data_IF_565282466213
#
_entry.id   IF_565282466213
#
_cell.length_a   1.000
_cell.length_b   1.000
_cell.length_c   1.000
_cell.angle_alpha   90.00
_cell.angle_beta   90.00
_cell.angle_gamma   90.00
#
_symmetry.space_group_name_H-M   'P 1'
#
loop_
_entity.id
_entity.type
_entity.pdbx_description
1 polymer ?
#
# COMPACT_ATOMS: atom_id res chain seq x y z
N UNK A 1 4.30 -0.97 -34.34
CA UNK A 1 4.93 0.23 -33.27
C UNK A 1 4.15 1.21 -32.65
N UNK A 2 3.46 1.18 -31.04
CA UNK A 2 2.99 1.82 -30.72
C UNK A 2 3.38 3.29 -30.31
N UNK A 3 3.53 4.33 -31.15
CA UNK A 3 3.51 5.95 -30.70
C UNK A 3 2.86 6.53 -28.83
N UNK A 4 3.02 6.17 -27.97
CA UNK A 4 3.03 7.60 -27.00
C UNK A 4 2.23 7.43 -26.26
N UNK A 5 1.88 6.17 -25.51
CA UNK A 5 0.71 6.29 -24.54
C UNK A 5 0.98 6.57 -23.38
N UNK A 6 3.15 6.66 -23.35
CA UNK A 6 3.47 6.51 -21.90
C UNK A 6 4.50 8.07 -21.79
N UNK A 7 4.64 8.81 -22.31
CA UNK A 7 5.35 9.49 -22.76
C UNK A 7 4.97 11.27 -22.18
N UNK A 8 5.05 11.25 -20.72
CA UNK A 8 5.03 12.82 -19.84
C UNK A 8 3.63 12.52 -18.89
N UNK A 9 3.24 11.83 -18.52
CA UNK A 9 2.78 11.43 -17.26
C UNK A 9 3.57 11.41 -15.94
N UNK A 10 2.80 12.56 -15.24
CA UNK A 10 3.08 12.25 -13.63
C UNK A 10 3.23 10.72 -13.16
N UNK A 11 3.94 10.38 -12.50
CA UNK A 11 4.63 8.42 -12.76
C UNK A 11 3.76 7.71 -11.75
N UNK A 12 3.01 8.09 -10.94
CA UNK A 12 2.43 7.11 -10.16
C UNK A 12 0.65 7.19 -9.63
N UNK A 13 0.09 7.90 -9.77
CA UNK A 13 -1.40 7.96 -9.83
C UNK A 13 -2.76 8.70 -10.74
N UNK A 14 -2.40 8.88 -11.84
CA UNK A 14 -2.98 9.94 -12.98
C UNK A 14 -3.62 8.64 -13.92
N UNK A 15 -2.59 7.18 -13.53
CA UNK A 15 -2.81 6.10 -14.61
C UNK A 15 -3.36 4.91 -13.77
N UNK A 16 -3.78 5.14 -12.29
CA UNK A 16 -4.39 3.49 -11.59
C UNK A 16 -5.83 3.18 -11.63
N UNK A 17 -6.11 4.17 -11.61
CA UNK A 17 -7.73 4.17 -12.32
C UNK A 17 -7.92 4.13 -13.70
N UNK A 18 -7.38 4.23 -14.49
CA UNK A 18 -7.52 4.26 -16.24
C UNK A 18 -7.29 2.39 -16.24
N UNK A 19 -5.80 2.28 -15.19
CA UNK A 19 -5.33 1.11 -15.24
C UNK A 19 -6.69 -0.11 -14.64
N UNK A 20 -6.91 0.26 -13.88
CA UNK A 20 -8.12 -0.60 -13.36
C UNK A 20 -9.46 -0.37 -14.02
N UNK A 21 -10.12 0.55 -14.71
CA UNK A 21 -10.65 0.36 -15.57
C UNK A 21 -10.94 -0.32 -17.06
N UNK A 22 -9.65 -0.06 -17.89
CA UNK A 22 -8.69 -1.24 -18.23
C UNK A 22 -8.58 -2.83 -18.37
N UNK A 23 -8.59 -3.33 -16.67
CA UNK A 23 -8.32 -4.65 -16.53
C UNK A 23 -9.64 -5.54 -17.04
N UNK A 24 -9.02 -6.60 -17.21
CA UNK A 24 -10.16 -7.60 -17.13
C UNK A 24 -11.13 -8.11 -16.30
N UNK A 25 -11.86 -7.56 -16.03
CA UNK A 25 -12.77 -8.24 -15.02
C UNK A 25 -13.99 -9.37 -14.81
N UNK A 26 -13.75 -10.38 -16.30
CA UNK A 26 -13.89 -11.62 -16.49
C UNK A 26 -15.42 -10.98 -17.81
N UNK A 27 -15.77 -11.94 -17.96
CA UNK A 27 -16.96 -11.86 -19.26
C UNK A 27 -18.29 -11.57 -18.31
N UNK A 28 -18.72 -12.01 -16.99
CA UNK A 28 -19.80 -12.00 -16.61
C UNK A 28 -20.11 -10.43 -15.96
N UNK A 29 -19.89 -9.41 -16.29
CA UNK A 29 -20.21 -8.39 -16.28
C UNK A 29 -19.99 -7.91 -14.74
N UNK A 30 -18.60 -8.28 -14.28
CA UNK A 30 -18.20 -8.16 -12.83
C UNK A 30 -18.35 -6.20 -12.78
N UNK A 31 -17.48 -6.04 -13.35
CA UNK A 31 -17.71 -4.25 -13.21
C UNK A 31 -18.88 -3.89 -13.66
N UNK A 32 -19.62 -2.81 -12.79
CA UNK A 32 -20.93 -1.98 -12.53
C UNK A 32 -21.99 -3.21 -12.29
N UNK A 33 -21.65 -4.39 -11.99
CA UNK A 33 -22.54 -5.22 -10.66
C UNK A 33 -22.30 -5.34 -9.63
N UNK A 34 -21.09 -5.79 -9.61
CA UNK A 34 -20.15 -6.15 -8.30
C UNK A 34 -19.08 -5.22 -7.96
N UNK A 35 -18.40 -4.61 -8.74
CA UNK A 35 -16.79 -3.87 -8.84
C UNK A 35 -17.66 -2.18 -9.36
N UNK A 36 -17.65 -1.48 -8.23
CA UNK A 36 -17.80 -0.40 -8.82
C UNK A 36 -16.46 0.80 -8.66
N UNK A 37 -15.85 1.78 -10.12
CA UNK A 37 -14.94 2.37 -9.30
C UNK A 37 -14.91 3.87 -9.47
N UNK A 38 -14.56 3.94 -8.09
CA UNK A 38 -15.16 5.63 -7.29
C UNK A 38 -13.90 6.26 -7.44
N UNK A 39 -14.38 7.81 -6.96
CA UNK A 39 -13.28 8.40 -6.13
C UNK A 39 -13.09 8.40 -4.74
N UNK A 40 -12.17 8.86 -4.10
CA UNK A 40 -12.24 8.92 -2.24
C UNK A 40 -13.40 9.82 -1.96
N UNK A 41 -14.21 9.69 -0.98
CA UNK A 41 -15.00 10.62 -0.32
C UNK A 41 -16.19 9.76 0.12
N UNK A 42 -17.04 10.28 0.62
CA UNK A 42 -18.59 10.58 1.40
C UNK A 42 -19.38 9.83 -0.18
N UNK A 43 -19.63 10.41 -1.44
CA UNK A 43 -20.27 10.43 -1.93
C UNK A 43 -20.37 9.14 -3.36
N UNK A 44 -19.11 8.47 -2.23
CA UNK A 44 -18.74 7.08 -3.20
C UNK A 44 -19.04 6.25 -2.40
N UNK A 45 -20.22 5.97 -1.40
CA UNK A 45 -20.52 5.36 -0.46
C UNK A 45 -22.22 5.13 -0.70
N UNK A 46 -22.57 3.66 -1.65
CA UNK A 46 -23.59 3.17 -1.33
C UNK A 46 -23.96 2.44 -0.22
N UNK A 47 -25.12 1.90 -0.07
CA UNK A 47 -25.84 1.69 0.76
C UNK A 47 -25.92 -0.14 0.71
N UNK A 48 -25.58 0.03 -0.64
CA UNK A 48 -25.28 -1.24 -1.19
C UNK A 48 -24.24 -2.15 -0.67
N UNK A 49 -23.11 -1.08 -0.91
CA UNK A 49 -21.65 -1.58 -0.94
C UNK A 49 -21.40 -2.31 0.07
N UNK A 50 -20.29 -3.70 -0.13
CA UNK A 50 -20.13 -4.82 1.49
C UNK A 50 -18.71 -4.03 1.89
N UNK A 51 -17.83 -3.68 0.94
CA UNK A 51 -16.50 -3.45 1.43
C UNK A 51 -15.79 -2.11 -0.05
N UNK A 52 -14.99 -1.56 0.72
CA UNK A 52 -13.90 -0.54 -0.50
C UNK A 52 -12.47 -1.40 -0.18
N UNK A 53 -12.33 -0.68 -1.46
CA UNK A 53 -10.68 -0.81 -1.61
C UNK A 53 -9.93 0.32 -1.94
N UNK A 54 -9.07 1.25 -1.39
CA UNK A 54 -8.04 2.33 -2.13
C UNK A 54 -6.98 2.42 -2.20
N UNK A 55 -6.97 1.67 -3.71
CA UNK A 55 -5.48 2.32 -3.83
C UNK A 55 -4.67 2.71 -4.21
N UNK A 56 -3.51 2.84 -3.22
CA UNK A 56 -2.49 3.67 -3.14
C UNK A 56 -3.08 5.32 -2.83
N UNK A 57 -4.11 5.53 -2.15
CA UNK A 57 -4.69 6.76 -1.46
C UNK A 57 -3.39 7.85 -1.04
N UNK A 58 -3.06 8.82 -1.43
CA UNK A 58 -2.05 10.12 -1.30
C UNK A 58 -2.40 10.91 -1.04
N UNK A 59 -1.74 12.07 -0.08
CA UNK A 59 -1.87 13.57 -0.14
C UNK A 59 -1.21 14.09 -0.94
N UNK A 60 -1.94 14.97 -1.82
CA UNK A 60 -1.31 15.84 -2.92
C UNK A 60 -1.28 16.95 -2.19
N UNK A 61 -0.14 18.12 -2.63
CA UNK A 61 0.06 19.41 -2.91
C UNK A 61 -1.22 20.33 -2.67
N UNK A 62 -1.73 20.72 -1.10
CA UNK A 62 -2.61 21.87 -1.18
C UNK A 62 -4.05 21.15 -1.25
N UNK A 63 -3.94 19.68 -1.46
CA UNK A 63 -5.54 18.58 -1.14
C UNK A 63 -4.75 17.70 -0.29
N UNK A 64 -5.74 17.48 0.96
CA UNK A 64 -5.12 16.36 1.91
C UNK A 64 -6.16 14.90 2.12
N UNK A 65 -6.04 13.98 1.25
CA UNK A 65 -7.08 12.94 1.15
C UNK A 65 -7.51 12.81 2.59
N UNK A 66 -7.03 12.87 3.62
CA UNK A 66 -7.53 12.80 5.26
C UNK A 66 -8.96 13.14 5.41
N UNK A 67 -9.45 14.43 4.44
CA UNK A 67 -10.96 14.20 5.36
C UNK A 67 -11.52 13.81 4.38
N UNK A 68 -11.18 13.74 2.63
CA UNK A 68 -12.00 12.80 2.05
C UNK A 68 -12.09 11.06 2.91
N UNK A 69 -11.22 10.75 3.01
CA UNK A 69 -10.99 9.37 3.82
C UNK A 69 -12.09 9.39 4.87
N UNK A 70 -11.85 10.25 5.47
CA UNK A 70 -12.44 10.45 7.51
C UNK A 70 -13.87 10.21 6.71
N UNK A 71 -14.35 10.82 5.91
CA UNK A 71 -15.90 11.02 5.76
C UNK A 71 -16.40 9.79 5.12
N UNK A 72 -15.47 9.28 3.92
CA UNK A 72 -15.56 7.88 3.69
C UNK A 72 -15.53 6.27 4.63
N UNK A 73 -14.88 6.38 5.92
CA UNK A 73 -15.01 5.86 6.62
C UNK A 73 -15.96 5.95 7.51
N UNK A 74 -16.91 7.02 7.81
CA UNK A 74 -17.97 7.54 8.69
C UNK A 74 -18.68 6.77 7.59
N UNK A 75 -19.50 6.94 6.81
CA UNK A 75 -20.03 6.79 5.88
C UNK A 75 -19.97 5.05 5.58
N UNK A 76 -18.75 4.23 5.24
CA UNK A 76 -18.75 3.22 5.43
C UNK A 76 -19.28 2.40 6.87
N UNK A 77 -19.66 2.98 8.06
CA UNK A 77 -19.82 2.78 9.40
C UNK A 77 -18.93 1.48 9.56
N UNK A 78 -19.68 -0.02 9.56
CA UNK A 78 -18.48 -1.06 10.16
C UNK A 78 -18.50 -2.13 8.62
N UNK A 79 -18.45 -1.50 7.62
CA UNK A 79 -18.10 -2.00 6.44
C UNK A 79 -16.48 -2.11 6.03
N UNK A 80 -15.60 -2.92 5.61
CA UNK A 80 -14.32 -3.18 5.87
C UNK A 80 -13.87 -1.74 4.58
N UNK A 81 -12.86 -1.04 5.15
CA UNK A 81 -12.21 -0.19 4.33
C UNK A 81 -10.65 -0.80 3.99
N UNK A 82 -10.15 -1.33 3.36
CA UNK A 82 -8.95 -1.70 2.90
C UNK A 82 -7.76 -0.73 2.17
N UNK A 83 -6.97 -0.27 2.54
CA UNK A 83 -5.51 0.62 2.04
C UNK A 83 -4.38 -0.43 1.47
N UNK A 84 -4.62 -0.54 -0.26
CA UNK A 84 -3.75 -0.51 -0.32
C UNK A 84 -2.32 0.08 -0.70
N UNK A 85 -1.33 -0.25 -0.09
CA UNK A 85 -0.13 0.73 -0.66
C UNK A 85 -0.24 2.14 -0.61
N UNK A 86 -0.90 2.93 0.99
CA UNK A 86 -1.21 4.39 0.78
C UNK A 86 -0.17 4.78 1.15
N UNK A 87 -0.06 6.36 1.05
CA UNK A 87 0.78 7.33 1.17
C UNK A 87 0.41 8.66 2.39
N UNK A 88 -0.11 8.42 3.42
CA UNK A 88 -1.14 9.40 3.96
C UNK A 88 0.50 10.24 5.06
N UNK A 89 1.51 10.11 4.02
CA UNK A 89 2.33 11.05 5.56
C UNK A 89 2.21 12.33 4.85
N UNK A 90 2.23 13.21 5.58
CA UNK A 90 2.28 14.53 5.38
C UNK A 90 3.26 15.67 4.31
N UNK A 91 2.60 15.64 3.37
CA UNK A 91 3.70 16.24 2.46
C UNK A 91 3.81 17.67 2.61
N UNK A 92 5.00 18.81 3.09
CA UNK A 92 4.82 20.26 3.11
C UNK A 92 4.48 20.96 2.07
N UNK A 93 3.27 21.92 2.04
CA UNK A 93 2.91 22.43 0.77
C UNK A 93 3.89 23.08 0.50
N UNK A 94 4.27 23.09 -0.58
CA UNK A 94 5.03 23.96 -1.52
C UNK A 94 5.24 25.67 -1.20
N UNK A 95 4.67 26.28 -0.05
CA UNK A 95 4.02 27.77 0.25
C UNK A 95 5.05 27.99 2.02
N UNK A 96 5.67 26.65 2.26
CA UNK A 96 6.41 26.61 3.56
C UNK A 96 5.24 27.41 4.75
N UNK A 97 4.15 27.62 4.15
CA UNK A 97 3.16 28.16 5.56
C UNK A 97 1.99 27.16 6.19
N UNK A 98 2.96 26.71 7.51
CA UNK A 98 2.53 25.92 8.16
C UNK A 98 1.41 25.43 8.37
N UNK A 99 0.70 24.93 8.14
CA UNK A 99 -0.96 24.61 8.44
C UNK A 99 -1.00 23.21 9.80
N UNK A 100 -0.44 23.72 10.74
CA UNK A 100 -0.22 22.99 12.51
C UNK A 100 -1.55 22.68 12.64
N UNK A 101 -2.41 23.37 12.63
CA UNK A 101 -3.94 23.38 13.18
C UNK A 101 -4.44 21.89 12.41
N UNK A 102 -4.57 20.94 13.26
CA UNK A 102 -5.11 19.58 13.10
C UNK A 102 -4.40 18.58 12.12
N UNK A 103 -2.92 19.03 12.14
CA UNK A 103 -2.31 17.61 11.74
C UNK A 103 -1.92 16.68 12.90
N UNK A 104 -2.10 16.99 14.19
CA UNK A 104 -1.91 15.88 14.59
C UNK A 104 -3.35 14.88 14.70
N UNK A 105 -4.10 15.44 14.67
CA UNK A 105 -5.43 14.89 14.44
C UNK A 105 -5.52 13.77 13.13
N UNK A 106 -5.02 14.51 11.84
CA UNK A 106 -4.58 14.11 10.72
C UNK A 106 -3.80 12.52 10.88
N UNK A 107 -2.73 12.58 11.54
CA UNK A 107 -1.74 11.62 11.93
C UNK A 107 -1.94 10.70 12.55
N UNK A 108 -2.69 11.38 13.49
CA UNK A 108 -3.51 10.53 14.58
C UNK A 108 -4.55 9.04 13.61
N UNK A 109 -5.78 10.35 13.10
CA UNK A 109 -6.58 9.39 12.19
C UNK A 109 -5.50 8.44 11.19
N UNK A 110 -4.73 8.52 10.44
CA UNK A 110 -4.25 7.31 9.69
C UNK A 110 -3.40 6.56 10.54
N UNK A 111 -2.50 6.95 11.25
CA UNK A 111 -2.27 5.82 12.52
C UNK A 111 -3.36 4.53 13.02
N UNK A 112 -4.68 4.97 12.94
CA UNK A 112 -5.48 4.17 13.36
C UNK A 112 -6.24 3.20 12.29
N UNK A 113 -4.94 2.92 11.34
CA UNK A 113 -5.34 1.79 10.44
C UNK A 113 -4.16 0.78 10.60
N UNK A 114 -4.98 -0.33 11.06
CA UNK A 114 -4.29 -1.64 11.14
C UNK A 114 -3.61 -2.20 9.76
N UNK A 115 -2.52 -2.94 9.73
CA UNK A 115 -1.79 -3.58 9.14
C UNK A 115 -2.65 -4.58 9.06
N UNK A 116 -3.39 -4.96 7.90
CA UNK A 116 -4.13 -6.67 7.88
C UNK A 116 -2.81 -7.39 7.01
N UNK A 117 -1.82 -6.66 6.39
CA UNK A 117 -1.38 -7.39 5.26
C UNK A 117 0.31 -6.80 4.80
N UNK A 118 1.54 -6.97 5.33
CA UNK A 118 2.70 -6.73 4.53
C UNK A 118 3.58 -7.47 3.99
N UNK A 119 4.03 -6.79 2.79
CA UNK A 119 4.93 -7.53 1.63
C UNK A 119 5.91 -6.86 1.09
N UNK A 120 7.31 -7.03 1.37
CA UNK A 120 8.95 -6.32 1.34
C UNK A 120 9.82 -7.48 0.49
N UNK A 121 10.05 -6.74 -0.77
CA UNK A 121 11.35 -7.25 -1.06
C UNK A 121 12.55 -6.75 -0.48
N UNK A 122 13.54 -7.52 -0.27
CA UNK A 122 14.67 -7.53 -0.05
C UNK A 122 15.68 -6.98 -0.75
N UNK A 123 16.67 -5.86 -0.72
CA UNK A 123 17.81 -6.02 -1.54
C UNK A 123 19.10 -5.72 -0.89
N UNK A 124 20.05 -5.49 -1.83
CA UNK A 124 21.53 -5.33 -1.35
C UNK A 124 21.65 -3.72 -1.67
N UNK A 125 21.74 -3.02 -0.24
CA UNK A 125 22.05 -1.71 -0.52
C UNK A 125 22.28 -0.92 -1.54
N UNK A 126 22.28 0.10 -2.23
CA UNK A 126 22.46 0.26 -3.49
C UNK A 126 21.47 0.10 -4.58
N UNK A 127 21.28 -0.96 -4.71
CA UNK A 127 21.09 -1.77 -5.37
C UNK A 127 19.53 -2.18 -5.87
N UNK A 128 18.35 -2.46 -7.07
CA UNK A 128 17.50 -3.48 -6.93
C UNK A 128 17.53 -4.93 -7.33
N UNK A 129 18.65 -5.16 -7.79
CA UNK A 129 18.76 -6.61 -7.99
C UNK A 129 20.61 -7.01 -7.10
N UNK A 130 20.84 -7.99 -6.98
CA UNK A 130 19.73 -9.20 -6.43
C UNK A 130 18.76 -8.85 -5.30
N UNK A 131 17.47 -9.70 -5.70
CA UNK A 131 16.87 -9.86 -4.62
C UNK A 131 17.48 -10.69 -2.98
N UNK A 132 17.58 -10.42 -2.15
CA UNK A 132 18.15 -11.42 -1.20
C UNK A 132 17.10 -12.03 -0.34
N UNK A 133 15.97 -11.80 -0.29
CA UNK A 133 14.27 -12.16 0.75
C UNK A 133 13.47 -11.24 0.60
N UNK A 134 12.48 -11.69 1.19
CA UNK A 134 11.41 -10.88 1.73
C UNK A 134 10.95 -10.96 2.83
N UNK A 135 10.19 -9.87 3.75
CA UNK A 135 9.82 -9.65 5.16
C UNK A 135 7.69 -9.55 4.93
N UNK A 136 7.41 -10.78 5.25
CA UNK A 136 5.86 -11.08 5.18
C UNK A 136 5.60 -10.81 6.32
N UNK A 137 4.20 -10.36 6.25
CA UNK A 137 3.01 -10.16 7.33
C UNK A 137 1.85 -10.53 7.04
N UNK A 138 0.95 -11.28 7.59
CA UNK A 138 -0.57 -11.26 7.19
C UNK A 138 -1.21 -11.69 8.88
N UNK A 139 -2.27 -10.51 9.00
CA UNK A 139 -2.79 -10.38 10.18
C UNK A 139 -3.51 -11.80 10.81
N UNK A 140 -3.44 -12.15 11.82
CA UNK A 140 -2.88 -11.92 12.97
C UNK A 140 -1.66 -12.26 13.23
N UNK A 141 -0.72 -13.07 12.31
CA UNK A 141 0.35 -13.95 12.56
C UNK A 141 1.57 -12.77 12.21
N UNK A 142 2.40 -13.07 13.20
CA UNK A 142 4.25 -12.48 12.91
C UNK A 142 4.58 -12.05 11.62
N UNK A 143 5.66 -11.19 11.54
CA UNK A 143 6.34 -10.83 10.62
C UNK A 143 6.96 -12.32 10.53
N UNK A 144 7.57 -12.75 9.24
CA UNK A 144 8.27 -13.66 8.30
C UNK A 144 8.92 -13.24 7.89
N UNK A 145 10.68 -13.30 8.41
CA UNK A 145 11.73 -12.96 7.35
C UNK A 145 12.20 -14.31 6.72
N UNK A 146 12.18 -13.98 5.32
CA UNK A 146 12.53 -14.98 4.26
C UNK A 146 14.19 -15.15 3.73
N UNK A 147 14.83 -15.65 3.63
CA UNK A 147 16.12 -15.66 2.81
C UNK A 147 15.63 -16.24 1.45
N UNK A 148 15.91 -15.40 0.32
CA UNK A 148 16.28 -16.33 -1.08
C UNK A 148 17.25 -16.81 -1.14
N UNK A 149 17.14 -18.59 -1.45
CA UNK A 149 18.27 -19.48 -1.92
C UNK A 149 17.73 -19.70 -2.98
N UNK A 150 18.90 -19.28 -4.11
CA UNK A 150 18.75 -19.68 -5.74
C UNK A 150 19.02 -21.31 -5.96
N UNK A 151 18.12 -22.07 -6.48
CA UNK A 151 18.46 -23.33 -6.38
C UNK A 151 19.09 -24.01 -7.37
N UNK A 152 18.48 -23.62 -8.90
CA UNK A 152 19.10 -23.63 -10.42
C UNK A 152 18.77 -22.57 -10.87
N UNK A 153 19.28 -22.42 -12.20
CA UNK A 153 18.84 -20.82 -13.28
C UNK A 153 17.48 -21.13 -13.22
N UNK A 154 16.59 -20.04 -12.59
CA UNK A 154 15.57 -19.20 -13.07
C UNK A 154 14.52 -20.23 -12.09
N UNK A 155 15.02 -20.79 -10.90
CA UNK A 155 14.41 -21.47 -9.44
C UNK A 155 15.17 -20.76 -8.42
N UNK A 156 14.28 -20.27 -7.94
CA UNK A 156 14.40 -19.72 -6.47
C UNK A 156 13.63 -20.60 -4.76
N UNK A 157 13.72 -20.52 -3.66
CA UNK A 157 13.31 -20.75 -2.42
C UNK A 157 13.30 -19.56 -2.03
N UNK A 158 12.25 -19.62 -1.34
CA UNK A 158 12.58 -18.99 0.22
C UNK A 158 12.42 -19.51 1.51
N UNK A 159 13.26 -19.20 2.73
CA UNK A 159 13.68 -19.94 3.51
C UNK A 159 13.23 -18.81 5.01
N UNK A 160 12.14 -19.15 5.61
CA UNK A 160 12.58 -19.41 7.03
C UNK A 160 13.78 -19.09 7.78
N UNK A 161 14.00 -17.57 8.13
CA UNK A 161 14.95 -17.18 8.38
C UNK A 161 14.96 -16.67 9.78
N UNK A 162 13.73 -16.07 9.93
CA UNK A 162 13.47 -15.81 11.92
C UNK A 162 11.74 -15.38 11.39
N UNK A 163 11.32 -15.35 12.68
CA UNK A 163 9.43 -14.27 13.01
C UNK A 163 10.16 -12.93 14.41
N UNK A 164 9.19 -12.18 13.87
CA UNK A 164 8.92 -10.71 14.91
C UNK A 164 7.64 -10.50 14.97
N UNK A 165 7.46 -10.46 16.36
CA UNK A 165 6.13 -9.90 16.71
C UNK A 165 5.78 -8.28 16.02
N UNK A 166 6.33 -7.54 15.86
CA UNK A 166 5.82 -6.33 15.42
C UNK A 166 7.18 -6.44 14.14
N UNK A 167 7.13 -5.41 13.59
CA UNK A 167 7.70 -5.40 12.08
C UNK A 167 9.08 -4.97 12.40
N UNK A 168 10.08 -5.50 12.05
CA UNK A 168 11.27 -5.99 12.61
C UNK A 168 12.28 -4.64 11.71
N UNK A 169 12.88 -3.52 12.49
CA UNK A 169 13.92 -2.66 12.06
C UNK A 169 14.85 -3.52 10.89
N UNK A 170 15.59 -2.22 10.51
CA UNK A 170 16.87 -2.65 9.71
C UNK A 170 17.72 -3.85 10.47
N UNK A 171 18.24 -3.54 11.38
CA UNK A 171 19.32 -3.50 11.96
C UNK A 171 19.04 -5.10 12.65
N UNK A 172 17.91 -5.79 12.84
CA UNK A 172 16.87 -6.76 13.12
C UNK A 172 17.41 -7.51 12.22
N UNK A 173 16.36 -7.47 10.93
CA UNK A 173 16.39 -8.08 9.43
C UNK A 173 18.05 -8.07 9.26
N UNK A 174 18.94 -7.59 9.46
CA UNK A 174 20.14 -7.54 9.34
C UNK A 174 21.75 -8.61 10.54
N UNK A 175 20.39 -8.70 11.17
CA UNK A 175 21.40 -9.57 12.36
C UNK A 175 20.97 -10.92 12.27
N UNK A 176 19.65 -11.03 11.42
CA UNK A 176 19.17 -12.02 11.32
C UNK A 176 19.69 -12.47 9.88
N UNK A 177 20.03 -11.98 9.21
CA UNK A 177 21.00 -12.32 7.73
C UNK A 177 22.52 -12.82 7.87
N UNK A 178 23.06 -12.36 9.24
CA UNK A 178 23.84 -12.71 9.50
C UNK A 178 24.38 -13.58 10.95
N UNK A 179 22.96 -14.08 10.80
CA UNK A 179 23.13 -15.35 12.00
C UNK A 179 23.43 -14.90 13.38
N UNK A 180 23.32 -13.36 14.21
CA UNK A 180 23.36 -13.17 15.76
C UNK A 180 22.44 -13.23 16.44
N UNK A 181 22.45 -13.66 17.45
CA UNK A 181 21.66 -13.90 18.68
C UNK A 181 20.88 -12.63 18.17
N UNK A 182 19.61 -12.79 18.53
CA UNK A 182 18.26 -12.06 17.89
C UNK A 182 18.17 -10.95 20.05
#
# INVERSE_FOLDING_TARGET
MGEGALAGMPLQLAGTRKILDFMDWGDYGAKGTFINIGSVGEKEVDEQDDMFILVAPQNAVGNCIIDDLRAMTDAAGSRPVILINPRLKDLPSSSGIMQTMGRDKRLEYAASFENCYFFRLLYYAGTQYPIMGALRMSYPFAYELYRRVDEAPGKEKYVILSTFEKKPTPDEINNAFLGKPM
#
